data_IF_593924146966
#
_entry.id   IF_593924146966
#
_cell.length_a   1.000
_cell.length_b   1.000
_cell.length_c   1.000
_cell.angle_alpha   90.00
_cell.angle_beta   90.00
_cell.angle_gamma   90.00
#
_symmetry.space_group_name_H-M   'P 1'
#
loop_
_entity.id
_entity.type
_entity.pdbx_description
1 polymer ?
#
# COMPACT_ATOMS: atom_id res chain seq x y z
N UNK A 1 52.50 35.05 -24.37
CA UNK A 1 50.79 34.20 -24.00
C UNK A 1 50.59 33.20 -23.52
N UNK A 2 49.54 33.21 -22.35
CA UNK A 2 49.57 32.28 -21.66
C UNK A 2 48.01 32.01 -21.84
N UNK A 3 47.69 30.88 -22.62
CA UNK A 3 46.07 30.32 -22.87
C UNK A 3 45.40 30.55 -21.23
N UNK A 4 44.34 30.95 -21.34
CA UNK A 4 42.84 30.99 -20.35
C UNK A 4 42.40 29.56 -20.81
N UNK A 5 42.29 28.89 -19.28
CA UNK A 5 41.20 28.00 -19.28
C UNK A 5 40.18 28.62 -19.08
N UNK A 6 39.06 28.10 -20.04
CA UNK A 6 37.69 28.37 -19.52
C UNK A 6 36.91 27.03 -18.77
N UNK A 7 37.06 27.31 -17.43
CA UNK A 7 36.32 26.13 -16.65
C UNK A 7 34.62 25.94 -17.42
N UNK A 8 34.49 25.22 -17.96
CA UNK A 8 32.78 24.97 -18.01
C UNK A 8 32.27 24.08 -16.48
N UNK A 9 31.55 24.61 -16.15
CA UNK A 9 31.03 24.33 -15.01
C UNK A 9 29.92 23.88 -15.50
N UNK A 10 29.40 22.42 -15.69
CA UNK A 10 27.81 21.53 -16.57
C UNK A 10 27.12 21.77 -15.05
N UNK A 11 25.96 21.98 -15.57
CA UNK A 11 25.25 22.52 -14.57
C UNK A 11 24.19 21.51 -14.22
N UNK A 12 24.84 19.90 -13.93
CA UNK A 12 25.00 18.94 -13.46
C UNK A 12 25.19 18.75 -11.76
N UNK A 13 25.87 20.39 -11.02
CA UNK A 13 26.33 20.52 -10.04
C UNK A 13 25.39 20.70 -8.78
N UNK A 14 23.84 21.30 -9.60
CA UNK A 14 23.16 22.30 -8.31
C UNK A 14 21.93 21.30 -8.02
N UNK A 15 21.79 20.01 -9.03
CA UNK A 15 20.68 19.07 -8.52
C UNK A 15 20.92 18.24 -7.47
N UNK A 16 22.47 18.54 -6.78
CA UNK A 16 22.25 17.29 -5.66
C UNK A 16 22.53 18.03 -4.11
N UNK A 17 22.84 18.94 -4.52
CA UNK A 17 22.82 20.05 -2.79
C UNK A 17 21.15 19.83 -2.23
N UNK A 18 20.22 19.61 -2.81
CA UNK A 18 18.82 19.64 -2.76
C UNK A 18 18.25 18.38 -2.04
N UNK A 19 19.51 17.12 -1.98
CA UNK A 19 19.12 16.04 -1.21
C UNK A 19 19.35 15.92 0.69
N UNK A 20 19.85 16.56 0.86
CA UNK A 20 20.65 16.65 1.95
C UNK A 20 19.86 17.53 3.34
N UNK A 21 18.73 17.70 3.27
CA UNK A 21 17.53 18.19 4.30
C UNK A 21 17.09 17.17 4.71
N UNK A 22 17.50 16.69 6.35
CA UNK A 22 17.40 16.16 7.52
C UNK A 22 16.16 15.18 7.36
N UNK A 23 16.20 13.54 7.00
CA UNK A 23 15.24 13.04 7.22
C UNK A 23 14.44 13.16 9.05
N UNK A 24 13.87 13.81 8.67
CA UNK A 24 13.57 14.22 10.11
C UNK A 24 12.36 12.92 10.20
N UNK A 25 12.59 12.01 11.20
CA UNK A 25 11.54 10.47 11.34
C UNK A 25 9.83 11.48 11.79
N UNK A 26 9.48 11.54 10.58
CA UNK A 26 8.22 11.83 10.88
C UNK A 26 7.18 10.99 11.64
N UNK A 27 7.28 11.72 12.84
CA UNK A 27 6.00 10.87 14.22
C UNK A 27 5.22 10.48 13.05
N UNK A 28 4.25 9.24 13.06
CA UNK A 28 3.16 8.95 12.87
C UNK A 28 1.76 9.84 13.12
N UNK A 29 0.95 10.09 12.68
CA UNK A 29 -0.18 11.12 12.80
C UNK A 29 -0.88 10.11 14.10
N UNK A 30 -0.71 10.80 15.27
CA UNK A 30 -1.13 10.20 16.68
C UNK A 30 -2.57 10.32 16.83
N UNK A 31 -3.50 9.21 17.08
CA UNK A 31 -5.05 9.79 17.36
C UNK A 31 -5.16 10.65 18.88
N UNK A 32 -5.54 10.74 18.90
CA UNK A 32 -6.23 11.75 20.39
C UNK A 32 -7.64 10.55 20.58
N UNK A 33 -6.98 9.67 21.31
CA UNK A 33 -7.90 8.72 21.80
C UNK A 33 -7.55 7.28 21.51
N UNK A 34 -8.46 6.37 22.20
CA UNK A 34 -8.59 5.07 21.99
C UNK A 34 -9.33 4.73 20.59
N UNK A 35 -10.56 5.50 20.43
CA UNK A 35 -11.27 5.16 19.39
C UNK A 35 -11.98 6.27 18.58
N UNK A 36 -12.08 6.48 17.28
CA UNK A 36 -12.72 7.39 16.78
C UNK A 36 -13.72 7.14 15.72
N UNK A 37 -14.71 7.81 15.81
CA UNK A 37 -15.73 7.63 14.89
C UNK A 37 -15.95 8.67 13.65
N UNK A 38 -16.18 8.28 12.36
CA UNK A 38 -16.51 9.37 11.32
C UNK A 38 -17.34 8.84 10.44
N UNK A 39 -18.02 9.60 9.95
CA UNK A 39 -19.44 9.76 9.26
C UNK A 39 -19.00 9.65 7.63
N UNK A 40 -19.18 8.79 6.94
CA UNK A 40 -19.08 8.72 5.30
C UNK A 40 -20.12 8.82 4.66
N UNK A 41 -20.33 9.30 3.40
CA UNK A 41 -21.10 9.40 2.31
C UNK A 41 -20.92 8.43 1.51
N UNK A 42 -21.74 7.87 0.30
CA UNK A 42 -21.43 6.93 -0.87
C UNK A 42 -21.65 7.54 -1.92
N UNK A 43 -20.82 7.50 -2.86
CA UNK A 43 -21.27 8.32 -4.35
C UNK A 43 -22.10 7.74 -4.78
N UNK A 44 -22.42 8.04 -5.98
CA UNK A 44 -23.28 6.73 -7.16
C UNK A 44 -22.51 5.75 -7.80
N UNK A 45 -21.02 6.15 -7.69
CA UNK A 45 -20.16 4.86 -8.00
C UNK A 45 -19.50 3.89 -6.75
N UNK A 46 -20.29 4.05 -5.57
CA UNK A 46 -20.12 3.55 -4.60
C UNK A 46 -18.73 3.58 -3.67
N UNK A 47 -18.19 5.06 -4.76
CA UNK A 47 -16.70 5.35 -3.26
C UNK A 47 -17.22 6.47 -2.15
N UNK A 48 -16.54 5.73 -0.83
CA UNK A 48 -16.96 6.07 0.25
C UNK A 48 -15.95 7.74 0.53
N UNK A 49 -16.80 8.52 0.98
CA UNK A 49 -16.52 10.11 0.98
C UNK A 49 -15.95 10.32 2.40
N UNK A 50 -15.66 11.19 3.07
CA UNK A 50 -15.31 11.85 4.23
C UNK A 50 -14.99 12.73 4.33
N UNK A 51 -15.85 13.41 5.33
CA UNK A 51 -15.47 15.31 5.44
C UNK A 51 -14.48 15.44 6.54
N UNK A 52 -13.99 16.32 5.92
CA UNK A 52 -11.88 16.55 6.78
C UNK A 52 -12.40 18.57 6.76
N UNK A 53 -11.77 18.71 7.93
CA UNK A 53 -11.29 20.22 8.17
C UNK A 53 -9.80 20.18 8.33
N UNK A 54 -8.73 20.83 7.78
CA UNK A 54 -7.53 21.03 7.59
C UNK A 54 -6.83 22.14 8.00
N UNK A 55 -6.06 22.44 8.99
CA UNK A 55 -6.03 23.68 9.73
C UNK A 55 -6.90 24.07 10.23
N UNK A 56 -7.81 23.57 10.29
CA UNK A 56 -9.01 24.46 10.98
C UNK A 56 -10.16 25.27 9.99
N UNK A 57 -9.72 25.01 7.96
CA UNK A 57 -10.85 24.94 7.46
C UNK A 57 -11.38 23.71 6.88
N UNK A 58 -12.48 24.46 5.60
CA UNK A 58 -13.21 23.14 5.47
C UNK A 58 -14.66 23.73 5.57
N UNK A 59 -15.26 22.19 5.31
CA UNK A 59 -15.33 21.14 5.07
C UNK A 59 -14.32 20.41 3.98
N UNK A 60 -13.61 19.62 4.14
CA UNK A 60 -12.58 19.32 2.35
C UNK A 60 -13.67 17.81 2.46
N UNK A 61 -13.58 17.17 1.01
CA UNK A 61 -14.07 16.16 0.45
C UNK A 61 -13.28 14.79 0.55
N UNK A 62 -13.00 14.00 0.53
CA UNK A 62 -12.14 13.16 0.52
C UNK A 62 -12.71 11.81 -0.02
N UNK A 63 -12.13 10.73 -1.13
CA UNK A 63 -11.63 9.62 -1.52
C UNK A 63 -11.29 8.77 -0.23
N UNK A 64 -12.25 8.14 0.83
CA UNK A 64 -11.24 7.07 1.21
C UNK A 64 -10.95 5.66 0.64
N UNK A 65 -9.65 5.62 0.66
CA UNK A 65 -9.44 4.30 -0.46
C UNK A 65 -7.40 4.33 0.50
N UNK A 66 -7.84 2.93 0.38
CA UNK A 66 -7.04 2.27 0.91
C UNK A 66 -5.86 1.43 -0.28
N UNK A 67 -6.28 1.39 -1.10
CA UNK A 67 -5.94 1.46 -2.49
C UNK A 67 -4.57 1.91 -2.76
N UNK A 68 -5.10 3.53 -2.57
CA UNK A 68 -3.81 4.80 -2.84
C UNK A 68 -2.54 4.39 -1.72
N UNK A 69 -1.28 4.54 -2.41
CA UNK A 69 -0.19 4.38 -1.76
C UNK A 69 0.02 5.37 -0.40
N UNK A 70 -0.42 6.64 -1.18
CA UNK A 70 -0.19 8.04 -0.47
C UNK A 70 -1.21 9.06 -0.46
N UNK A 71 -1.46 9.68 0.61
CA UNK A 71 -2.53 11.08 0.37
C UNK A 71 -2.27 11.91 -0.39
N UNK A 72 -3.30 11.76 -1.28
CA UNK A 72 -3.13 13.18 -2.00
C UNK A 72 -3.80 14.34 -1.95
N UNK A 73 -4.10 15.54 -2.27
CA UNK A 73 -4.63 17.07 -1.64
C UNK A 73 -4.75 17.57 -3.12
N UNK A 74 -5.59 18.14 -3.35
CA UNK A 74 -5.64 19.03 -4.48
C UNK A 74 -5.25 20.28 -4.07
N UNK A 75 -4.85 20.90 -5.59
CA UNK A 75 -4.06 22.46 -5.18
C UNK A 75 -4.81 23.15 -4.78
N UNK A 76 -6.32 23.38 -4.82
CA UNK A 76 -7.58 24.45 -4.42
C UNK A 76 -7.02 23.93 -3.06
N UNK A 77 -7.23 22.64 -2.08
CA UNK A 77 -7.43 22.63 -1.16
C UNK A 77 -6.45 22.74 -0.47
N UNK A 78 -5.19 22.66 -0.88
CA UNK A 78 -3.94 23.15 -0.17
C UNK A 78 -3.77 24.46 -0.03
N UNK A 79 -4.11 25.04 -0.79
CA UNK A 79 -3.64 26.81 -1.32
C UNK A 79 -4.74 27.11 0.11
N UNK A 80 -5.81 26.40 -0.04
CA UNK A 80 -7.29 27.27 0.49
C UNK A 80 -6.75 26.47 2.46
N UNK A 81 -6.39 25.63 2.90
CA UNK A 81 -6.16 25.22 4.16
C UNK A 81 -4.77 25.56 4.77
N UNK A 82 -3.85 26.44 3.47
CA UNK A 82 -2.47 26.58 4.26
C UNK A 82 -1.30 25.42 4.11
N UNK A 83 -2.03 24.71 3.61
CA UNK A 83 -0.99 23.23 3.70
C UNK A 83 0.13 23.82 2.73
N UNK A 84 0.42 24.78 1.27
CA UNK A 84 1.40 25.20 0.73
C UNK A 84 0.90 26.64 0.94
N UNK A 85 1.73 27.35 -0.02
CA UNK A 85 2.28 28.72 -0.57
C UNK A 85 1.36 28.75 -1.14
N UNK A 86 0.71 29.90 -2.23
CA UNK A 86 -0.26 29.85 -3.07
C UNK A 86 1.13 30.44 -4.00
N UNK A 87 2.06 30.87 -3.98
CA UNK A 87 3.43 30.90 -4.76
C UNK A 87 4.50 30.13 -5.13
N UNK A 88 4.01 29.10 -4.82
CA UNK A 88 4.81 27.16 -4.44
C UNK A 88 4.66 27.50 -6.05
N UNK A 89 5.74 26.56 -6.55
CA UNK A 89 5.76 26.37 -7.93
C UNK A 89 5.36 25.49 -8.27
N UNK A 90 4.08 25.09 -9.54
CA UNK A 90 3.79 23.97 -10.22
C UNK A 90 4.76 23.37 -10.76
N UNK A 91 4.38 22.21 -10.79
CA UNK A 91 5.13 21.26 -11.79
C UNK A 91 4.58 21.10 -13.01
N UNK A 92 5.22 21.12 -14.24
CA UNK A 92 4.92 20.99 -16.05
C UNK A 92 4.32 19.86 -15.73
N UNK A 93 4.34 18.68 -14.60
CA UNK A 93 3.50 17.76 -14.91
C UNK A 93 2.47 16.81 -13.84
N UNK A 94 1.00 17.07 -14.04
CA UNK A 94 -0.05 17.35 -13.65
C UNK A 94 0.06 18.13 -12.62
N UNK A 95 0.40 19.09 -13.14
CA UNK A 95 0.31 20.43 -12.06
C UNK A 95 0.96 19.93 -10.57
N UNK A 96 1.33 18.82 -10.48
CA UNK A 96 2.12 18.30 -8.79
C UNK A 96 3.11 19.92 -8.56
N UNK A 97 2.23 20.18 -6.90
CA UNK A 97 3.51 21.04 -6.32
C UNK A 97 4.38 20.35 -5.27
N UNK A 98 4.76 18.69 -5.20
CA UNK A 98 5.22 17.90 -4.27
C UNK A 98 4.83 17.94 -2.80
N UNK A 99 5.83 17.67 -2.28
CA UNK A 99 5.01 16.86 -1.04
C UNK A 99 4.60 18.30 -0.22
N UNK A 100 3.65 18.26 0.32
CA UNK A 100 3.45 19.09 2.02
C UNK A 100 3.24 18.81 3.09
N UNK A 101 2.89 19.60 4.12
CA UNK A 101 2.07 18.76 5.62
C UNK A 101 0.75 19.82 6.18
N UNK A 102 0.01 19.00 6.28
CA UNK A 102 -1.47 19.03 6.97
C UNK A 102 -0.73 19.28 8.64
N UNK A 103 -0.83 20.65 8.91
CA UNK A 103 -0.79 20.72 10.41
C UNK A 103 -1.51 19.59 11.86
N UNK A 104 -2.74 19.67 10.95
CA UNK A 104 -3.97 19.41 11.86
C UNK A 104 -5.11 19.18 10.56
N UNK A 105 -5.37 17.36 10.68
CA UNK A 105 -6.73 17.02 10.19
C UNK A 105 -7.84 16.73 11.17
N UNK A 106 -9.13 17.21 10.70
CA UNK A 106 -10.47 16.40 11.68
C UNK A 106 -11.25 15.95 10.64
N UNK A 107 -11.90 15.01 11.50
CA UNK A 107 -12.48 13.95 10.48
C UNK A 107 -13.95 13.24 11.29
N UNK A 108 -14.78 13.65 11.69
CA UNK A 108 -15.67 13.32 12.84
C UNK A 108 -15.08 13.59 14.15
N UNK A 109 -14.98 12.42 15.26
CA UNK A 109 -14.05 12.37 15.89
C UNK A 109 -12.79 11.72 16.05
N UNK A 110 -12.21 11.78 15.05
CA UNK A 110 -10.60 11.70 14.73
C UNK A 110 -9.99 12.59 14.04
N UNK A 111 -9.12 13.07 15.33
CA UNK A 111 -8.21 14.28 15.22
C UNK A 111 -6.57 13.92 15.13
N UNK A 112 -6.07 14.23 13.71
CA UNK A 112 -4.61 13.74 13.62
C UNK A 112 -3.68 14.89 13.36
N UNK A 113 -2.50 14.92 13.64
CA UNK A 113 -1.49 16.19 13.37
C UNK A 113 0.03 16.07 12.61
N UNK A 114 -0.13 16.46 11.83
CA UNK A 114 1.51 16.38 11.17
C UNK A 114 0.90 15.54 9.50
N UNK A 115 -0.03 15.40 9.34
CA UNK A 115 -0.20 14.76 7.82
C UNK A 115 0.33 15.29 6.86
N UNK A 116 1.37 14.04 6.38
CA UNK A 116 1.91 14.42 4.91
C UNK A 116 0.92 14.00 3.97
N UNK A 117 0.75 14.76 2.63
CA UNK A 117 0.25 15.02 1.33
C UNK A 117 1.25 15.39 0.29
N UNK A 118 0.49 14.67 -0.58
CA UNK A 118 1.37 15.38 -2.29
C UNK A 118 0.18 16.24 -2.73
N UNK A 119 0.61 17.32 -3.03
CA UNK A 119 -0.46 18.01 -4.09
C UNK A 119 -0.34 18.15 -5.24
N UNK A 120 -1.36 17.73 -5.61
CA UNK A 120 -1.63 17.51 -7.19
C UNK A 120 -3.14 17.42 -7.45
N UNK A 121 -3.17 18.02 -8.70
CA UNK A 121 -4.62 17.53 -9.11
C UNK A 121 -4.71 16.28 -9.93
N UNK A 122 -5.45 15.07 -9.12
CA UNK A 122 -5.36 13.87 -9.95
C UNK A 122 -6.54 14.15 -10.53
N UNK A 123 -6.05 13.45 -12.20
CA UNK A 123 -7.07 12.99 -13.10
C UNK A 123 -8.42 12.61 -12.82
N UNK A 124 -8.09 11.31 -11.94
CA UNK A 124 -9.20 10.51 -11.52
C UNK A 124 -10.04 11.55 -10.28
N UNK A 125 -9.76 12.16 -9.99
CA UNK A 125 -10.32 13.28 -8.54
C UNK A 125 -10.91 14.40 -9.48
N UNK A 126 -10.50 14.86 -10.81
CA UNK A 126 -10.33 15.72 -11.34
C UNK A 126 -12.45 15.21 -12.39
N UNK A 127 -11.86 14.00 -12.98
CA UNK A 127 -13.37 13.26 -13.72
C UNK A 127 -14.22 13.25 -12.87
N UNK A 128 -14.03 12.50 -11.18
CA UNK A 128 -14.83 12.25 -10.20
C UNK A 128 -15.62 13.86 -9.91
N UNK A 129 -15.08 14.50 -9.82
CA UNK A 129 -15.63 15.73 -9.59
C UNK A 129 -16.40 16.40 -10.65
N UNK A 130 -15.77 15.57 -11.77
CA UNK A 130 -16.64 16.94 -12.62
C UNK A 130 -18.49 15.95 -12.64
N UNK A 131 -18.56 15.45 -12.45
CA UNK A 131 -20.06 14.59 -12.44
C UNK A 131 -20.65 14.71 -10.75
N UNK A 132 -19.98 15.61 -10.11
CA UNK A 132 -20.77 15.86 -8.94
C UNK A 132 -21.04 17.13 -8.62
N UNK A 133 -21.99 17.35 -7.95
CA UNK A 133 -22.35 18.93 -7.64
C UNK A 133 -21.56 19.37 -6.78
N UNK A 134 -20.67 18.83 -5.57
CA UNK A 134 -19.76 19.28 -4.79
C UNK A 134 -17.76 18.18 -5.24
N UNK A 135 -17.47 19.26 -5.05
CA UNK A 135 -15.96 18.68 -5.91
C UNK A 135 -15.35 17.68 -5.18
N UNK A 136 -14.56 16.90 -5.26
CA UNK A 136 -13.69 16.16 -4.63
C UNK A 136 -12.47 17.18 -4.07
N UNK A 137 -11.64 16.81 -3.05
CA UNK A 137 -10.76 17.50 -2.61
C UNK A 137 -9.49 16.15 -2.58
N UNK A 138 -9.67 15.54 -2.49
CA UNK A 138 -8.40 14.74 -2.59
C UNK A 138 -8.98 13.07 -2.52
N UNK A 139 -7.64 12.32 -2.08
CA UNK A 139 -7.46 11.18 -1.58
C UNK A 139 -6.73 10.85 -0.25
N UNK A 140 -7.30 10.27 0.80
CA UNK A 140 -6.80 9.91 2.01
C UNK A 140 -6.63 8.46 1.84
N UNK A 141 -5.03 8.08 1.70
CA UNK A 141 -4.66 6.94 1.46
C UNK A 141 -4.18 5.84 2.61
N UNK A 142 -3.82 4.89 2.28
CA UNK A 142 -2.76 3.65 3.09
C UNK A 142 -1.77 4.30 4.13
N UNK A 143 -0.84 5.54 3.60
CA UNK A 143 0.00 5.86 4.73
C UNK A 143 -0.71 6.66 6.20
N UNK A 144 -1.92 7.17 5.71
CA UNK A 144 -2.91 7.16 7.01
C UNK A 144 -3.59 5.92 7.23
N UNK A 145 -4.53 5.73 6.75
CA UNK A 145 -5.16 4.58 6.89
C UNK A 145 -4.53 3.59 8.20
N UNK A 146 -3.56 2.75 7.59
CA UNK A 146 -2.38 1.99 8.27
C UNK A 146 -2.00 1.96 9.81
N UNK A 147 -2.34 3.41 10.09
CA UNK A 147 -2.43 3.56 11.53
C UNK A 147 -3.40 2.95 12.39
N UNK A 148 -4.58 2.79 11.79
CA UNK A 148 -5.55 2.12 12.58
C UNK A 148 -6.18 0.86 12.33
N UNK A 149 -6.81 0.27 13.12
CA UNK A 149 -7.70 -0.72 12.59
C UNK A 149 -8.98 0.18 12.22
N UNK A 150 -9.08 -0.41 11.11
CA UNK A 150 -11.11 0.50 10.62
C UNK A 150 -11.82 -0.58 10.55
N UNK A 151 -12.92 -0.20 10.97
CA UNK A 151 -14.59 -1.20 11.10
C UNK A 151 -15.30 0.02 10.31
N UNK A 152 -15.70 -1.03 9.74
CA UNK A 152 -17.36 -0.35 8.53
C UNK A 152 -18.35 -0.52 8.52
N UNK A 153 -19.39 0.68 9.06
CA UNK A 153 -20.97 0.28 9.24
C UNK A 153 -21.37 0.36 8.06
N UNK A 154 -21.70 0.01 7.11
CA UNK A 154 -22.32 0.58 5.60
C UNK A 154 -23.94 1.12 6.31
N UNK A 155 -24.53 0.16 7.16
CA UNK A 155 -25.81 0.44 7.25
C UNK A 155 -25.86 1.71 7.91
N UNK A 156 -25.39 2.44 8.50
CA UNK A 156 -25.22 3.61 9.47
C UNK A 156 -24.15 4.64 8.84
N UNK A 157 -23.64 4.21 7.71
CA UNK A 157 -22.64 5.15 7.00
C UNK A 157 -21.49 5.93 8.01
N UNK A 158 -20.72 5.10 8.97
CA UNK A 158 -20.12 5.58 9.84
C UNK A 158 -18.48 4.55 9.97
N UNK A 159 -17.42 4.86 9.90
CA UNK A 159 -16.19 4.01 9.98
C UNK A 159 -16.17 4.57 11.87
N UNK A 160 -15.24 3.51 12.12
CA UNK A 160 -14.59 3.55 13.52
C UNK A 160 -13.33 3.20 13.57
N UNK A 161 -12.21 3.82 14.16
CA UNK A 161 -10.79 3.73 13.62
C UNK A 161 -10.38 3.79 15.26
N UNK A 162 -9.76 2.53 15.75
CA UNK A 162 -9.00 2.08 16.22
C UNK A 162 -7.48 2.26 15.85
N UNK A 163 -6.62 3.24 17.10
CA UNK A 163 -5.54 3.37 16.95
C UNK A 163 -4.56 1.80 16.81
N UNK A 164 -3.39 1.74 16.08
CA UNK A 164 -2.23 0.35 16.22
C UNK A 164 -0.48 0.83 15.88
N UNK A 165 0.01 0.46 16.85
CA UNK A 165 1.36 0.50 16.41
C UNK A 165 1.67 -0.68 15.16
N UNK A 166 1.76 0.23 13.98
CA UNK A 166 2.10 -0.65 12.94
C UNK A 166 2.87 0.75 12.14
N UNK A 167 4.13 -0.03 11.57
CA UNK A 167 5.20 0.92 11.12
C UNK A 167 4.64 1.10 9.43
N UNK A 168 4.49 2.14 9.06
CA UNK A 168 4.27 2.23 7.85
C UNK A 168 5.45 2.92 6.81
N UNK A 169 5.83 2.08 5.73
CA UNK A 169 6.93 2.22 4.91
C UNK A 169 6.56 3.19 4.25
N UNK A 170 6.99 4.21 4.12
CA UNK A 170 7.08 5.42 3.26
C UNK A 170 7.67 5.40 1.73
N UNK A 171 6.77 5.09 0.90
CA UNK A 171 7.31 4.90 -0.25
C UNK A 171 8.19 5.69 -1.01
N UNK A 172 7.54 7.50 -0.92
CA UNK A 172 8.15 8.32 -1.60
C UNK A 172 9.81 7.97 -1.10
N UNK A 173 10.07 8.13 0.28
CA UNK A 173 11.63 7.61 0.17
C UNK A 173 12.12 6.57 -0.52
N UNK A 174 11.49 5.73 -0.38
CA UNK A 174 12.29 4.65 -1.40
C UNK A 174 11.89 4.30 -2.86
N UNK A 175 11.09 5.32 -3.48
CA UNK A 175 11.10 5.65 -4.88
C UNK A 175 12.41 6.10 -5.40
N UNK A 176 12.64 7.27 -4.96
CA UNK A 176 13.67 8.26 -5.84
C UNK A 176 14.98 6.72 -5.67
N UNK A 177 15.33 6.27 -5.03
CA UNK A 177 16.24 5.49 -4.77
C UNK A 177 16.02 4.12 -5.53
N UNK A 178 14.65 3.33 -5.65
CA UNK A 178 14.61 2.47 -7.01
C UNK A 178 14.13 2.83 -8.21
N UNK A 179 14.19 4.33 -8.26
CA UNK A 179 14.01 4.65 -9.59
C UNK A 179 15.69 5.21 -10.25
N UNK A 180 15.86 5.80 -8.77
CA UNK A 180 17.79 6.27 -9.56
C UNK A 180 18.80 5.64 -9.61
N UNK A 181 18.65 4.38 -8.33
CA UNK A 181 19.68 3.20 -7.49
C UNK A 181 20.43 2.63 -8.99
N UNK A 182 21.23 2.00 -9.19
CA UNK A 182 21.85 1.38 -9.55
C UNK A 182 20.42 -0.15 -10.30
N UNK A 183 20.38 -0.08 -11.34
CA UNK A 183 19.17 -1.56 -11.59
C UNK A 183 20.73 -2.46 -11.45
N UNK A 184 20.35 -3.32 -10.48
CA UNK A 184 21.18 -4.26 -9.75
C UNK A 184 19.67 -5.03 -10.25
N UNK A 185 20.50 -5.77 -11.89
CA UNK A 185 18.96 -6.93 -12.13
C UNK A 185 19.24 -8.28 -11.30
N UNK A 186 17.99 -7.87 -10.74
CA UNK A 186 17.64 -8.67 -10.03
C UNK A 186 17.55 -10.20 -10.32
N UNK A 187 18.47 -11.46 -10.31
CA UNK A 187 18.44 -12.46 -10.65
C UNK A 187 17.23 -12.96 -10.82
N UNK A 188 16.16 -12.90 -11.75
CA UNK A 188 15.31 -13.42 -11.93
C UNK A 188 15.20 -15.01 -11.81
N UNK A 189 15.58 -16.28 -10.74
CA UNK A 189 15.46 -17.38 -10.73
C UNK A 189 14.33 -17.66 -11.14
N UNK A 190 14.17 -18.41 -12.56
CA UNK A 190 13.24 -18.69 -13.15
C UNK A 190 12.36 -20.30 -12.43
N UNK A 191 13.58 -21.05 -11.78
CA UNK A 191 13.39 -22.16 -10.83
C UNK A 191 12.45 -21.62 -9.51
N UNK A 192 11.99 -22.06 -8.59
CA UNK A 192 11.67 -21.88 -7.28
C UNK A 192 12.39 -22.39 -6.98
N UNK A 193 12.84 -21.04 -5.93
CA UNK A 193 13.92 -21.16 -4.69
C UNK A 193 13.77 -22.15 -3.39
N UNK A 194 12.54 -22.91 -3.55
CA UNK A 194 12.20 -23.55 -2.25
C UNK A 194 11.47 -24.99 -3.26
N UNK A 195 12.01 -26.43 -2.62
CA UNK A 195 11.40 -27.51 -2.90
C UNK A 195 10.15 -27.92 -1.69
N UNK A 196 9.15 -27.75 -2.52
CA UNK A 196 7.94 -28.05 -1.30
C UNK A 196 7.55 -29.71 -1.70
N UNK A 197 7.96 -30.15 -3.02
CA UNK A 197 7.21 -31.51 -3.31
C UNK A 197 5.72 -31.71 -3.34
N UNK A 198 5.34 -30.57 -3.76
CA UNK A 198 3.46 -31.10 -4.35
C UNK A 198 3.39 -30.47 -5.91
N UNK A 199 3.06 -31.35 -6.42
CA UNK A 199 2.00 -31.32 -7.77
C UNK A 199 0.72 -30.62 -7.35
N UNK A 200 0.40 -28.96 -7.61
CA UNK A 200 -1.09 -28.80 -8.04
C UNK A 200 -1.60 -28.83 -9.35
N UNK A 201 -2.67 -28.80 -9.13
CA UNK A 201 -3.59 -29.26 -10.42
C UNK A 201 -4.68 -27.15 -10.50
N UNK A 202 -5.09 -27.06 -11.49
CA UNK A 202 -5.45 -25.89 -11.63
C UNK A 202 -6.96 -26.00 -10.84
N UNK A 203 -7.57 -25.04 -10.52
CA UNK A 203 -8.90 -25.20 -9.67
C UNK A 203 -9.80 -25.43 -10.67
N UNK A 204 -10.66 -26.54 -10.97
CA UNK A 204 -11.73 -26.64 -11.13
C UNK A 204 -13.11 -25.93 -10.48
N UNK A 205 -13.80 -24.77 -11.41
CA UNK A 205 -14.70 -24.15 -11.02
C UNK A 205 -14.31 -22.63 -11.05
N UNK A 206 -13.46 -22.37 -12.08
CA UNK A 206 -13.39 -20.92 -12.12
C UNK A 206 -13.19 -19.88 -10.77
N UNK A 207 -13.47 -18.81 -10.39
CA UNK A 207 -13.43 -17.99 -9.53
C UNK A 207 -13.90 -18.15 -7.92
N UNK A 208 -14.51 -19.13 -8.24
CA UNK A 208 -15.46 -19.39 -6.36
C UNK A 208 -14.63 -20.75 -6.05
N UNK A 209 -13.53 -21.49 -6.27
CA UNK A 209 -12.44 -22.52 -5.84
C UNK A 209 -11.78 -21.72 -4.78
N UNK A 210 -12.13 -22.65 -3.23
CA UNK A 210 -11.58 -21.76 -2.02
C UNK A 210 -9.97 -21.83 -2.23
N UNK A 211 -9.66 -22.66 -3.03
CA UNK A 211 -7.88 -22.95 -3.18
C UNK A 211 -7.47 -23.95 -4.16
N UNK A 212 -6.17 -23.87 -3.83
CA UNK A 212 -5.92 -24.74 -5.35
C UNK A 212 -5.96 -26.36 -4.95
N UNK A 213 -6.14 -27.27 -6.05
CA UNK A 213 -6.08 -28.60 -5.42
C UNK A 213 -4.14 -29.24 -5.54
N UNK A 214 -4.27 -30.17 -4.37
CA UNK A 214 -2.93 -30.53 -4.40
C UNK A 214 -3.18 -32.09 -5.03
N UNK A 215 -2.41 -32.07 -6.33
CA UNK A 215 -2.67 -33.50 -6.72
C UNK A 215 -1.91 -34.24 -6.54
N UNK A 216 -0.67 -34.27 -6.08
CA UNK A 216 0.04 -35.38 -5.64
C UNK A 216 0.90 -34.49 -4.92
N UNK A 217 1.65 -35.27 -3.76
CA UNK A 217 2.19 -35.03 -2.64
C UNK A 217 3.54 -36.55 -3.07
N UNK A 218 4.87 -35.74 -3.23
CA UNK A 218 6.12 -36.52 -3.64
C UNK A 218 6.47 -37.32 -2.09
N UNK A 219 6.62 -38.49 -2.45
CA UNK A 219 7.29 -39.23 -1.02
C UNK A 219 8.91 -38.45 -0.67
N UNK A 220 8.71 -38.60 0.42
CA UNK A 220 10.03 -37.96 1.21
C UNK A 220 10.26 -36.49 0.99
N UNK A 221 9.10 -35.93 0.33
CA UNK A 221 9.36 -34.29 0.58
C UNK A 221 9.05 -33.93 1.83
N UNK A 222 9.31 -32.25 1.59
CA UNK A 222 8.83 -31.49 2.88
C UNK A 222 7.17 -31.84 3.62
N UNK A 223 6.95 -31.52 2.27
CA UNK A 223 4.96 -31.73 2.35
C UNK A 223 4.36 -32.87 3.03
N UNK A 224 5.18 -34.06 2.24
CA UNK A 224 5.16 -35.26 3.32
C UNK A 224 4.90 -35.31 4.42
N UNK A 225 6.16 -35.13 4.61
CA UNK A 225 6.66 -35.13 6.03
C UNK A 225 6.06 -34.12 7.09
N UNK A 226 4.98 -32.86 6.69
CA UNK A 226 4.30 -32.00 7.04
C UNK A 226 2.87 -32.85 7.57
N UNK A 227 2.77 -34.05 6.71
CA UNK A 227 1.25 -34.65 6.27
C UNK A 227 0.32 -34.11 5.69
N UNK A 228 0.53 -33.38 4.38
CA UNK A 228 0.11 -33.01 2.92
C UNK A 228 -0.26 -34.34 2.63
N UNK A 229 -1.57 -34.39 2.15
CA UNK A 229 -2.34 -35.33 1.18
C UNK A 229 -2.78 -34.92 -0.38
N UNK A 230 -2.54 -35.62 -1.49
CA UNK A 230 -3.15 -35.79 -2.39
C UNK A 230 -4.59 -35.62 -2.20
N UNK A 231 -5.58 -34.82 -2.46
CA UNK A 231 -6.94 -33.97 -2.16
C UNK A 231 -6.93 -32.95 -1.15
N UNK A 232 -5.70 -32.61 -0.94
CA UNK A 232 -6.07 -31.44 0.23
C UNK A 232 -6.31 -30.16 -0.86
N UNK A 233 -6.91 -28.98 -0.19
CA UNK A 233 -7.04 -27.94 -0.89
C UNK A 233 -6.50 -26.86 -0.50
N UNK A 234 -5.27 -26.03 -0.71
CA UNK A 234 -4.42 -25.40 -0.49
C UNK A 234 -5.27 -24.38 -0.32
N UNK A 235 -5.41 -23.50 0.61
CA UNK A 235 -6.09 -22.08 0.76
C UNK A 235 -5.23 -21.11 1.09
N UNK A 236 -4.25 -21.67 1.98
CA UNK A 236 -2.97 -20.06 2.48
C UNK A 236 -2.33 -20.48 2.26
N UNK A 237 -0.77 -20.17 2.25
CA UNK A 237 0.60 -20.63 2.26
C UNK A 237 1.17 -19.09 2.62
N UNK A 238 1.47 -18.84 3.84
CA UNK A 238 2.07 -18.26 5.02
C UNK A 238 1.39 -16.78 4.87
N UNK A 239 0.47 -17.25 5.15
CA UNK A 239 -1.17 -15.67 5.60
C UNK A 239 -1.24 -15.73 4.07
N UNK A 240 -0.79 -15.97 2.63
CA UNK A 240 -0.94 -15.67 1.91
C UNK A 240 -2.67 -16.62 1.25
N UNK A 241 -3.16 -15.78 0.72
CA UNK A 241 -4.58 -16.72 0.08
C UNK A 241 -3.58 -16.99 -1.24
N UNK A 242 -4.26 -18.72 -1.47
CA UNK A 242 -3.88 -19.53 -2.69
C UNK A 242 -5.40 -19.37 -3.54
N UNK A 243 -5.83 -18.77 -4.05
CA UNK A 243 -6.87 -19.22 -5.17
C UNK A 243 -6.52 -19.07 -6.23
N UNK A 244 -5.45 -19.05 -7.00
CA UNK A 244 -4.70 -19.32 -8.20
C UNK A 244 -3.48 -20.02 -8.08
N UNK A 245 -3.07 -20.44 -9.40
CA UNK A 245 -1.79 -21.08 -9.51
C UNK A 245 -0.54 -19.90 -9.10
N UNK A 246 -0.67 -19.11 -9.93
CA UNK A 246 -0.14 -17.59 -10.06
C UNK A 246 0.18 -16.94 -8.65
N UNK A 247 -1.38 -17.18 -7.40
CA UNK A 247 -1.05 -16.85 -6.10
C UNK A 247 -0.03 -18.14 -5.42
N UNK A 248 -0.36 -18.82 -5.61
CA UNK A 248 0.71 -20.32 -4.87
C UNK A 248 1.76 -19.82 -5.13
N UNK A 249 2.69 -19.74 -6.33
CA UNK A 249 3.82 -20.01 -6.73
C UNK A 249 4.09 -18.46 -6.19
N UNK A 250 3.66 -17.02 -6.52
CA UNK A 250 3.75 -15.88 -5.49
C UNK A 250 3.76 -16.16 -4.46
N UNK A 251 2.87 -16.92 -3.40
CA UNK A 251 3.32 -17.39 -1.98
C UNK A 251 4.57 -17.87 -1.77
N UNK A 252 4.85 -19.09 -2.49
CA UNK A 252 6.14 -20.06 -1.93
C UNK A 252 7.44 -19.21 -2.73
N UNK A 253 7.22 -18.16 -3.60
CA UNK A 253 8.61 -17.50 -4.13
C UNK A 253 9.27 -16.65 -2.82
N UNK A 254 8.18 -16.58 -1.78
CA UNK A 254 9.27 -15.44 -0.66
C UNK A 254 9.09 -16.12 0.31
N UNK A 255 8.93 -17.96 0.60
CA UNK A 255 9.20 -18.36 1.43
C UNK A 255 10.57 -18.68 1.73
N UNK A 256 11.49 -19.28 2.57
CA UNK A 256 12.91 -19.31 2.59
C UNK A 256 13.34 -20.66 3.17
N UNK A 257 13.91 -21.12 2.51
CA UNK A 257 14.50 -23.10 2.45
C UNK A 257 15.09 -22.96 3.90
N UNK A 258 14.84 -24.18 4.80
CA UNK A 258 15.11 -24.22 5.87
C UNK A 258 14.45 -23.61 7.16
N UNK A 259 13.43 -22.94 7.02
CA UNK A 259 12.11 -22.02 7.98
C UNK A 259 11.03 -22.88 7.50
N UNK A 260 10.21 -22.70 8.55
CA UNK A 260 8.54 -23.24 8.50
C UNK A 260 7.87 -22.33 8.30
N UNK A 261 7.02 -22.59 7.55
CA UNK A 261 6.30 -22.03 6.83
C UNK A 261 5.10 -22.51 7.05
N UNK A 262 3.74 -21.76 7.65
CA UNK A 262 2.33 -22.29 7.72
C UNK A 262 1.90 -22.45 6.72
N UNK A 263 0.91 -23.34 6.39
CA UNK A 263 0.36 -24.13 5.38
C UNK A 263 -1.20 -24.42 5.97
N UNK A 264 -2.36 -23.52 5.33
CA UNK A 264 -3.26 -23.63 5.42
C UNK A 264 -4.04 -24.92 4.35
N UNK A 265 -5.13 -25.65 4.80
CA UNK A 265 -5.62 -26.83 4.02
C UNK A 265 -7.00 -26.79 4.40
N UNK A 266 -7.91 -27.08 3.26
CA UNK A 266 -9.21 -28.30 3.65
C UNK A 266 -8.99 -29.18 3.10
N UNK A 267 -9.18 -30.06 4.47
CA UNK A 267 -9.54 -32.19 4.10
C UNK A 267 -10.42 -32.77 4.53
N UNK A 268 -11.00 -32.79 2.95
CA UNK A 268 -12.78 -33.38 3.95
C UNK A 268 -13.46 -32.13 4.36
N UNK A 269 -13.69 -30.81 3.86
CA UNK A 269 -14.27 -29.58 4.29
C UNK A 269 -13.80 -29.19 5.58
N UNK A 270 -12.74 -29.57 6.24
CA UNK A 270 -11.92 -29.31 7.39
C UNK A 270 -11.05 -28.48 7.43
N UNK A 271 -11.09 -27.08 7.89
CA UNK A 271 -9.26 -26.75 7.79
C UNK A 271 -8.41 -27.33 8.83
N UNK A 272 -7.40 -27.11 8.40
CA UNK A 272 -6.31 -27.76 9.19
C UNK A 272 -5.32 -26.74 8.49
N UNK A 273 -4.38 -26.23 9.65
CA UNK A 273 -3.19 -25.53 9.68
C UNK A 273 -1.34 -26.95 9.88
N UNK A 274 -1.51 -26.89 8.83
CA UNK A 274 0.01 -27.25 8.61
C UNK A 274 1.66 -26.59 8.51
N UNK A 275 2.52 -27.03 9.89
CA UNK A 275 3.98 -26.49 9.05
C UNK A 275 4.46 -27.19 8.21
N UNK A 276 5.24 -26.42 7.16
CA UNK A 276 6.08 -27.41 6.15
C UNK A 276 7.30 -26.59 6.17
N UNK A 277 8.68 -26.93 6.27
CA UNK A 277 9.76 -26.66 6.31
C UNK A 277 10.34 -26.96 4.85
N UNK A 278 10.15 -26.02 3.60
CA UNK A 278 10.63 -26.24 2.51
C UNK A 278 12.28 -26.46 2.70
N UNK A 279 12.85 -27.34 1.70
CA UNK A 279 14.27 -27.79 1.38
C UNK A 279 14.90 -26.47 0.49
N UNK A 280 15.97 -26.29 0.30
CA UNK A 280 16.71 -25.39 -1.19
C UNK A 280 16.35 -25.87 -2.46
N UNK A 281 15.88 -25.47 -3.67
CA UNK A 281 15.04 -25.39 -4.65
C UNK A 281 16.28 -25.95 -5.40
N UNK A 282 16.29 -26.28 -6.49
CA UNK A 282 17.01 -26.19 -7.63
C UNK A 282 17.53 -24.90 -8.37
#
# INVERSE_FOLDING_TARGET
MKPRLWLLLTPAAACLALLTMGASRQKPPTPKGETATVPFTLLPSNHMVVEAKLNGKGPYRFIFDLGAPVTLLSNRAAEDSGAIDKKAPKSFLMGTRGEAKVKKIEMGDLVADDLPVIVMDHPAIKALSGILSKPLDGIIGYTFWAHYKTSIDYKDLKMTFSPVDFQVTDLMKSLPTQLSGPKVAKTIVISPRTLWGLILDAPQGGTSSPGIPIKTVLAGSPAASAGLKPGDILTSLDGRWTTSLADTYSAAEKAEHGKPVSVVVLRDGKEMTVTVTPREGI
#
